data_IF_841429529178
#
_entry.id   IF_841429529178
#
_cell.length_a   1.000
_cell.length_b   1.000
_cell.length_c   1.000
_cell.angle_alpha   90.00
_cell.angle_beta   90.00
_cell.angle_gamma   90.00
#
_symmetry.space_group_name_H-M   'P 1'
#
loop_
_entity.id
_entity.type
_entity.pdbx_description
1 polymer ?
#
# COMPACT_ATOMS: atom_id res chain seq x y z
N UNK A 1 25.32 -27.29 -11.90
CA UNK A 1 24.16 -26.48 -12.75
C UNK A 1 23.39 -25.29 -12.39
N UNK A 2 23.74 -24.68 -12.41
CA UNK A 2 23.42 -23.24 -11.24
C UNK A 2 22.91 -21.94 -12.09
N UNK A 3 21.27 -22.25 -11.84
CA UNK A 3 20.57 -21.35 -12.24
C UNK A 3 20.62 -19.71 -12.56
N UNK A 4 21.07 -18.87 -12.91
CA UNK A 4 21.26 -17.80 -12.77
C UNK A 4 20.03 -16.46 -12.41
N UNK A 5 19.82 -16.66 -11.02
CA UNK A 5 18.80 -16.20 -10.34
C UNK A 5 18.56 -14.60 -10.85
N UNK A 6 17.45 -14.00 -11.65
CA UNK A 6 17.41 -12.64 -11.88
C UNK A 6 17.37 -12.04 -10.83
N UNK A 7 18.29 -11.24 -9.58
CA UNK A 7 18.53 -10.14 -8.17
C UNK A 7 17.69 -9.90 -8.55
N UNK A 8 16.56 -9.67 -9.34
CA UNK A 8 15.15 -8.76 -8.82
C UNK A 8 14.09 -10.07 -8.61
N UNK A 9 14.22 -11.53 -8.98
CA UNK A 9 13.23 -12.53 -8.42
C UNK A 9 13.85 -12.93 -7.08
N UNK A 10 15.15 -13.01 -6.37
CA UNK A 10 15.52 -13.14 -5.29
C UNK A 10 15.39 -12.30 -4.18
N UNK A 11 15.54 -11.06 -4.52
CA UNK A 11 14.59 -9.53 -3.67
C UNK A 11 13.40 -9.67 -3.47
N UNK A 12 12.93 -9.95 -4.43
CA UNK A 12 11.13 -10.06 -4.17
C UNK A 12 10.91 -11.12 -3.43
N UNK A 13 11.49 -12.64 -3.52
CA UNK A 13 11.72 -13.08 -2.55
C UNK A 13 11.79 -13.51 -0.96
N UNK A 14 13.55 -12.52 -0.94
CA UNK A 14 13.66 -12.04 0.51
C UNK A 14 12.21 -11.39 1.15
N UNK A 15 12.10 -10.59 0.19
CA UNK A 15 10.90 -9.28 0.65
C UNK A 15 9.37 -10.15 0.91
N UNK A 16 9.39 -11.17 0.31
CA UNK A 16 7.89 -11.99 0.55
C UNK A 16 8.10 -12.75 2.01
N UNK A 17 9.15 -13.33 2.05
CA UNK A 17 9.71 -14.17 3.24
C UNK A 17 9.53 -13.29 4.67
N UNK A 18 10.10 -11.94 4.14
CA UNK A 18 10.36 -11.09 5.71
C UNK A 18 9.16 -10.31 5.66
N UNK A 19 8.27 -10.10 4.81
CA UNK A 19 6.67 -9.81 4.94
C UNK A 19 5.84 -10.81 5.87
N UNK A 20 6.03 -11.67 5.67
CA UNK A 20 5.09 -13.28 5.83
C UNK A 20 5.71 -13.67 7.63
N UNK A 21 6.71 -13.34 7.36
CA UNK A 21 8.04 -13.52 9.18
C UNK A 21 7.35 -12.11 9.85
N UNK A 22 7.38 -10.92 9.50
CA UNK A 22 6.88 -10.03 10.06
C UNK A 22 5.38 -10.01 10.64
N UNK A 23 4.88 -10.70 9.62
CA UNK A 23 3.06 -10.82 9.62
C UNK A 23 3.05 -11.92 10.49
N UNK A 24 3.52 -12.89 10.85
CA UNK A 24 3.21 -13.75 12.03
C UNK A 24 4.03 -13.42 13.32
N UNK A 25 4.94 -13.06 13.38
CA UNK A 25 5.86 -12.06 14.04
C UNK A 25 4.84 -11.00 15.17
N UNK A 26 4.22 -10.56 14.15
CA UNK A 26 2.97 -9.24 14.66
C UNK A 26 1.96 -9.93 14.64
N UNK A 27 1.33 -11.04 14.90
CA UNK A 27 0.21 -11.43 15.44
C UNK A 27 -0.60 -11.18 16.58
N UNK A 28 -0.37 -10.09 17.46
CA UNK A 28 -0.47 -9.73 17.96
C UNK A 28 -2.03 -8.89 17.98
N UNK A 29 -3.01 -9.73 18.30
CA UNK A 29 -4.76 -10.03 18.40
C UNK A 29 -5.08 -8.43 19.05
N UNK A 30 -5.74 -7.66 17.99
CA UNK A 30 -6.40 -6.36 18.98
C UNK A 30 -7.76 -6.42 18.44
N UNK A 31 -8.70 -5.63 19.33
CA UNK A 31 -9.45 -5.44 19.65
C UNK A 31 -10.24 -3.94 18.80
N UNK A 32 -10.68 -3.91 17.59
CA UNK A 32 -11.01 -2.63 17.22
C UNK A 32 -12.29 -2.65 16.92
N UNK A 33 -12.75 -1.48 17.57
CA UNK A 33 -14.24 -0.91 17.49
C UNK A 33 -14.50 0.30 16.18
N UNK A 34 -14.57 -0.48 15.16
CA UNK A 34 -14.84 -0.16 13.67
C UNK A 34 -16.81 0.74 13.61
N UNK A 35 -16.56 2.00 14.01
CA UNK A 35 -17.76 2.55 13.58
C UNK A 35 -18.63 2.22 14.75
N UNK A 36 -19.24 0.84 14.32
CA UNK A 36 -20.85 0.11 14.96
C UNK A 36 -19.93 -1.34 14.76
N UNK A 37 -18.96 -1.49 14.43
CA UNK A 37 -18.66 -3.42 14.48
C UNK A 37 -17.32 -3.23 15.35
N UNK A 38 -17.22 -4.69 16.27
CA UNK A 38 -16.23 -4.43 17.05
C UNK A 38 -15.92 -6.15 16.08
N UNK A 39 -14.60 -5.65 15.62
CA UNK A 39 -13.86 -6.85 15.25
C UNK A 39 -12.60 -7.25 15.66
N UNK A 40 -11.74 -8.62 15.96
CA UNK A 40 -10.33 -9.06 16.85
C UNK A 40 -9.79 -9.37 15.42
N UNK A 41 -8.79 -8.34 15.18
CA UNK A 41 -7.48 -8.72 13.89
C UNK A 41 -6.26 -8.31 14.41
N UNK A 42 -5.19 -8.99 13.82
CA UNK A 42 -3.57 -8.85 14.24
C UNK A 42 -3.77 -7.59 13.65
N UNK A 43 -2.56 -6.84 14.56
CA UNK A 43 -2.44 -5.66 14.34
C UNK A 43 -1.75 -5.21 12.86
N UNK A 44 -0.86 -6.46 12.68
CA UNK A 44 -0.17 -6.37 11.17
C UNK A 44 -1.57 -6.20 10.12
N UNK A 45 -1.75 -6.99 10.22
CA UNK A 45 -3.35 -7.00 9.44
C UNK A 45 -4.20 -5.81 9.21
N UNK A 46 -4.76 -5.09 10.43
CA UNK A 46 -5.07 -3.96 10.28
C UNK A 46 -4.40 -2.60 9.35
N UNK A 47 -2.82 -2.87 10.10
CA UNK A 47 -1.63 -1.84 9.38
C UNK A 47 -1.95 -1.97 7.31
N UNK A 48 -2.13 -3.34 7.44
CA UNK A 48 -1.64 -3.48 5.94
C UNK A 48 -3.28 -3.02 4.99
N UNK A 49 -4.19 -3.77 5.66
CA UNK A 49 -5.28 -3.15 5.25
C UNK A 49 -5.59 -1.64 5.16
N UNK A 50 -5.41 -1.04 5.73
CA UNK A 50 -5.75 0.85 6.04
C UNK A 50 -4.06 1.02 4.88
N UNK A 51 -3.39 0.50 4.58
CA UNK A 51 -2.79 1.35 4.10
C UNK A 51 -3.06 1.13 2.50
N UNK A 52 -3.57 -0.32 2.68
CA UNK A 52 -4.23 -0.70 0.97
C UNK A 52 -5.63 0.29 0.74
N UNK A 53 -6.47 0.84 1.58
CA UNK A 53 -7.42 1.49 1.73
C UNK A 53 -6.91 2.80 1.02
N UNK A 54 -6.04 3.13 1.70
CA UNK A 54 -5.40 4.85 1.18
C UNK A 54 -4.66 4.77 -0.35
N UNK A 55 -3.65 3.38 -0.47
CA UNK A 55 -3.26 3.42 -1.58
C UNK A 55 -4.54 3.65 -2.77
N UNK A 56 -5.46 2.53 -2.65
CA UNK A 56 -6.47 2.31 -3.70
C UNK A 56 -7.46 3.86 -3.59
N UNK A 57 -7.56 4.81 -2.42
CA UNK A 57 -8.24 5.95 -2.30
C UNK A 57 -7.32 6.93 -2.99
N UNK A 58 -6.04 6.80 -2.79
CA UNK A 58 -4.89 8.04 -3.52
C UNK A 58 -4.81 7.65 -5.06
N UNK A 59 -5.03 6.56 -5.58
CA UNK A 59 -5.15 6.44 -7.20
C UNK A 59 -6.05 6.42 -7.88
N UNK A 60 -7.54 5.85 -7.32
CA UNK A 60 -9.27 6.24 -7.55
C UNK A 60 -9.35 8.08 -7.70
N UNK A 61 -8.75 8.67 -6.19
CA UNK A 61 -9.15 10.11 -6.28
C UNK A 61 -8.26 11.16 -7.22
N UNK A 62 -9.00 11.79 -8.70
CA UNK A 62 -8.45 12.42 -9.36
C UNK A 62 -7.17 13.54 -9.06
N UNK A 63 -5.98 13.41 -9.08
CA UNK A 63 -4.89 14.61 -9.09
C UNK A 63 -5.71 15.61 -9.64
N UNK A 64 -5.97 16.83 -8.29
CA UNK A 64 -6.83 17.81 -8.83
C UNK A 64 -5.55 18.28 -9.71
N UNK A 65 -6.37 18.76 -10.89
CA UNK A 65 -4.73 19.24 -11.73
C UNK A 65 -4.53 20.39 -11.12
N UNK A 66 -3.75 21.12 -10.90
CA UNK A 66 -3.65 22.65 -11.11
C UNK A 66 -3.42 22.52 -12.11
N UNK A 67 -4.38 23.92 -12.77
CA UNK A 67 -4.69 24.35 -14.25
C UNK A 67 -3.39 25.11 -14.22
N UNK A 68 -2.92 25.00 -15.38
CA UNK A 68 -1.87 25.44 -16.09
C UNK A 68 -2.99 26.32 -16.86
N UNK A 69 -2.80 27.83 -16.57
CA UNK A 69 -3.66 28.67 -17.28
C UNK A 69 -3.02 29.27 -18.64
N UNK A 70 -3.20 28.23 -19.15
CA UNK A 70 -2.40 29.01 -20.41
C UNK A 70 -2.94 30.32 -20.67
N UNK A 71 -1.91 31.00 -20.70
CA UNK A 71 -1.86 32.58 -21.22
C UNK A 71 -2.25 32.96 -22.58
N UNK A 72 -3.65 33.89 -22.08
CA UNK A 72 -3.94 34.10 -23.52
C UNK A 72 -3.07 35.03 -24.65
N UNK A 73 -3.53 34.36 -25.44
CA UNK A 73 -2.42 34.70 -26.80
C UNK A 73 -3.53 35.93 -27.13
N UNK A 74 -3.04 37.42 -26.76
CA UNK A 74 -3.11 38.34 -27.60
C UNK A 74 -3.12 38.86 -28.74
N UNK A 75 -3.32 38.25 -29.84
CA UNK A 75 -3.24 38.60 -30.82
C UNK A 75 -3.56 39.73 -31.48
N UNK A 76 -2.12 40.58 -32.29
CA UNK A 76 -2.66 42.28 -33.03
C UNK A 76 -3.42 42.34 -33.81
#
# INVERSE_FOLDING_TARGET
>A
MTYPMKTKTIFILLLSILLIVFALQNTEVIHVKLLFWGINIPLALLIFVCFTVGVITGIILPRGGTKRIKGTEIKP
#
